data_IF_277390934630
#
_entry.id   IF_277390934630
#
_cell.length_a   1.000
_cell.length_b   1.000
_cell.length_c   1.000
_cell.angle_alpha   90.00
_cell.angle_beta   90.00
_cell.angle_gamma   90.00
#
_symmetry.space_group_name_H-M   'P 1'
#
loop_
_entity.id
_entity.type
_entity.pdbx_description
1 polymer ?
#
# COMPACT_ATOMS: atom_id res chain seq x y z
N UNK A 1 -3.50 -22.92 -5.84
CA UNK A 1 -2.46 -21.56 -5.87
C UNK A 1 -3.76 -20.41 -5.68
N UNK A 2 -3.62 -19.16 -4.88
CA UNK A 2 -4.26 -18.39 -4.64
C UNK A 2 -3.69 -17.36 -5.97
N UNK A 3 -4.72 -16.73 -6.86
CA UNK A 3 -4.47 -15.67 -7.55
C UNK A 3 -3.54 -14.34 -6.68
N UNK A 4 -2.77 -13.94 -6.94
CA UNK A 4 -2.20 -12.38 -6.60
C UNK A 4 -3.30 -11.41 -7.54
N UNK A 5 -3.28 -10.53 -6.63
CA UNK A 5 -3.79 -8.90 -7.30
C UNK A 5 -3.31 -8.73 -8.25
N UNK A 6 -3.81 -8.10 -9.48
CA UNK A 6 -3.25 -7.88 -10.71
C UNK A 6 -3.79 -5.75 -10.46
N UNK A 7 -3.11 -5.09 -11.11
CA UNK A 7 -3.31 -3.89 -11.22
C UNK A 7 -4.25 -4.00 -12.41
N UNK A 8 -4.96 -4.38 -13.14
CA UNK A 8 -5.78 -4.32 -14.19
C UNK A 8 -6.61 -4.41 -13.92
N UNK A 9 -6.89 -5.20 -13.00
CA UNK A 9 -8.21 -6.54 -12.66
C UNK A 9 -8.59 -5.78 -11.43
N UNK A 10 -7.90 -4.64 -10.39
CA UNK A 10 -8.30 -4.26 -9.07
C UNK A 10 -8.42 -2.65 -9.74
N UNK A 11 -7.94 -1.78 -11.12
CA UNK A 11 -8.50 -1.03 -12.01
C UNK A 11 -9.92 -1.21 -12.68
N UNK A 12 -10.55 -1.84 -13.12
CA UNK A 12 -11.61 -2.47 -13.39
C UNK A 12 -13.12 -2.87 -12.53
N UNK A 13 -12.41 -3.02 -11.28
CA UNK A 13 -13.15 -3.13 -10.50
C UNK A 13 -13.24 -1.50 -9.82
N UNK A 14 -12.56 -0.75 -9.71
CA UNK A 14 -12.92 0.53 -9.11
C UNK A 14 -13.42 1.89 -10.32
N UNK A 15 -12.51 1.27 -11.20
CA UNK A 15 -13.33 2.12 -12.66
C UNK A 15 -15.00 1.92 -12.48
N UNK A 16 -15.19 1.12 -12.42
CA UNK A 16 -16.93 0.51 -12.45
C UNK A 16 -17.46 0.77 -11.33
N UNK A 17 -16.58 1.56 -10.04
CA UNK A 17 -17.71 2.20 -8.90
C UNK A 17 -17.30 4.16 -8.51
N UNK A 18 -16.63 3.97 -10.04
CA UNK A 18 -16.35 5.54 -10.64
C UNK A 18 -15.18 6.38 -9.96
N UNK A 19 -13.84 5.06 -9.75
CA UNK A 19 -12.81 5.53 -9.58
C UNK A 19 -11.74 5.33 -10.29
N UNK A 20 -11.16 6.09 -11.46
CA UNK A 20 -10.55 5.60 -12.52
C UNK A 20 -9.30 6.47 -12.52
N UNK A 21 -8.45 5.17 -12.59
CA UNK A 21 -7.24 5.73 -12.38
C UNK A 21 -6.13 6.38 -10.67
N UNK A 22 -7.14 5.57 -9.77
CA UNK A 22 -6.79 5.73 -8.60
C UNK A 22 -6.19 4.24 -7.86
N UNK A 23 -6.36 3.55 -8.70
CA UNK A 23 -5.35 1.76 -8.60
C UNK A 23 -4.38 1.84 -7.32
N UNK A 24 -2.88 2.76 -8.03
CA UNK A 24 -1.93 2.73 -7.06
C UNK A 24 -2.16 3.63 -5.57
N UNK A 25 -3.16 4.53 -5.53
CA UNK A 25 -3.22 5.29 -4.09
C UNK A 25 -3.77 4.44 -3.60
N UNK A 26 -5.54 3.60 -3.97
CA UNK A 26 -5.92 3.03 -3.32
C UNK A 26 -5.19 1.77 -2.79
N UNK A 27 -4.46 1.39 -3.36
CA UNK A 27 -3.88 0.06 -2.83
C UNK A 27 -2.44 0.57 -2.27
N UNK A 28 -2.12 1.73 -1.48
CA UNK A 28 -1.54 2.15 -1.12
C UNK A 28 -2.23 2.47 0.16
N UNK A 29 -3.11 3.13 -0.07
CA UNK A 29 -3.85 3.67 1.51
C UNK A 29 -4.17 2.21 1.66
N UNK A 30 -4.45 1.20 0.99
CA UNK A 30 -5.21 -0.10 1.97
C UNK A 30 -3.64 -0.76 2.65
N UNK A 31 -2.63 -0.70 2.13
CA UNK A 31 -1.24 -0.93 2.69
C UNK A 31 -1.07 -0.21 3.92
N UNK A 32 -1.00 0.73 4.14
CA UNK A 32 -0.34 2.03 4.92
C UNK A 32 -2.03 1.31 6.61
N UNK A 33 -3.38 1.50 5.73
CA UNK A 33 -4.57 0.91 6.66
C UNK A 33 -4.13 0.04 7.34
N UNK A 34 -3.97 -1.00 6.52
CA UNK A 34 -3.32 -2.85 7.13
C UNK A 34 -2.01 -2.38 7.88
N UNK A 35 -1.39 -1.55 7.96
CA UNK A 35 -0.19 -1.52 8.83
C UNK A 35 -0.53 -0.91 10.35
N UNK A 36 -1.85 -0.46 10.02
CA UNK A 36 -2.54 0.22 11.50
C UNK A 36 -4.06 -0.51 11.85
N UNK A 37 -4.78 -1.38 11.19
CA UNK A 37 -5.73 -1.70 11.54
C UNK A 37 -5.84 -3.32 10.98
N UNK A 38 -6.41 -4.20 11.77
CA UNK A 38 -6.69 -5.61 11.53
C UNK A 38 -7.81 -5.22 9.87
N UNK A 39 -7.45 -6.71 9.08
CA UNK A 39 -8.14 -6.60 8.20
C UNK A 39 -9.66 -6.58 7.96
N UNK A 40 -10.23 -6.85 9.00
CA UNK A 40 -11.63 -6.63 9.39
C UNK A 40 -12.18 -5.00 9.41
N UNK A 41 -10.96 -4.31 10.40
CA UNK A 41 -11.58 -3.18 10.82
C UNK A 41 -11.52 -2.08 9.63
N UNK A 42 -10.56 -2.77 8.48
CA UNK A 42 -10.41 -1.13 7.47
C UNK A 42 -11.39 -1.11 6.92
N UNK A 43 -11.66 0.14 6.70
CA UNK A 43 -12.82 0.46 5.96
C UNK A 43 -12.81 1.02 4.45
N UNK A 44 -13.23 -0.39 3.70
CA UNK A 44 -12.95 0.16 2.06
C UNK A 44 -13.26 1.64 1.42
N UNK A 45 -14.44 1.71 1.59
CA UNK A 45 -15.41 2.93 1.28
C UNK A 45 -14.31 4.06 1.98
N UNK A 46 -14.52 4.32 3.30
CA UNK A 46 -13.52 5.13 3.32
C UNK A 46 -11.92 5.40 2.99
N UNK A 47 -11.63 4.35 2.50
CA UNK A 47 -10.44 4.53 1.06
C UNK A 47 -10.13 5.23 0.10
N UNK A 48 -11.47 4.86 -0.34
CA UNK A 48 -12.17 4.97 -1.61
C UNK A 48 -12.42 6.61 -1.72
N UNK A 49 -13.31 7.21 -0.66
CA UNK A 49 -13.91 8.11 -0.66
C UNK A 49 -13.77 8.41 0.68
N UNK A 50 -12.48 9.43 0.95
CA UNK A 50 -12.22 9.83 2.45
C UNK A 50 -13.32 11.16 2.39
N UNK A 51 -13.74 11.80 1.93
CA UNK A 51 -14.63 12.91 2.02
C UNK A 51 -15.71 12.41 1.91
N UNK A 52 -16.64 11.67 1.48
CA UNK A 52 -17.41 11.10 1.91
C UNK A 52 -19.33 11.82 0.62
N UNK A 53 -18.25 12.51 0.03
CA UNK A 53 -19.12 13.18 -0.74
C UNK A 53 -19.44 12.61 -2.06
N UNK A 54 -19.41 11.15 -2.72
CA UNK A 54 -19.53 10.87 -3.17
C UNK A 54 -20.87 9.57 -3.16
N UNK A 55 -21.96 9.63 -3.94
CA UNK A 55 -22.94 8.64 -3.72
C UNK A 55 -22.39 7.12 -4.53
N UNK A 56 -21.70 6.32 -3.54
CA UNK A 56 -21.19 5.01 -4.27
C UNK A 56 -22.27 4.15 -4.14
N UNK A 57 -22.10 3.92 -4.98
CA UNK A 57 -23.28 2.34 -5.72
C UNK A 57 -22.21 0.82 -6.34
N UNK A 58 -21.69 0.35 -4.83
CA UNK A 58 -21.42 -0.83 -5.23
C UNK A 58 -21.97 -2.13 -4.73
N UNK A 59 -22.22 -2.85 -6.29
CA UNK A 59 -22.86 -4.22 -6.31
C UNK A 59 -21.62 -4.87 -5.30
N UNK A 60 -22.56 -6.33 -5.17
CA UNK A 60 -21.72 -7.34 -4.92
C UNK A 60 -20.42 -8.24 -4.92
N UNK A 61 -20.64 -7.85 -6.57
CA UNK A 61 -19.77 -8.45 -7.08
C UNK A 61 -18.07 -7.54 -6.48
N UNK A 62 -18.34 -6.27 -6.69
CA UNK A 62 -17.21 -5.30 -6.84
C UNK A 62 -17.12 -5.01 -5.17
N UNK A 63 -17.91 -5.12 -4.42
CA UNK A 63 -17.70 -5.54 -2.59
C UNK A 63 -16.91 -6.89 -2.60
N UNK A 64 -17.05 -7.75 -3.33
CA UNK A 64 -16.54 -9.10 -3.20
C UNK A 64 -14.84 -8.97 -3.36
N UNK A 65 -14.81 -8.45 -4.58
CA UNK A 65 -13.67 -7.88 -4.84
C UNK A 65 -12.52 -7.28 -4.56
N UNK A 66 -12.97 -5.83 -3.75
CA UNK A 66 -12.62 -5.45 -3.16
C UNK A 66 -12.38 -6.10 -1.58
N UNK A 67 -12.88 -7.36 -1.16
CA UNK A 67 -12.46 -7.81 -0.16
C UNK A 67 -11.69 -8.13 -0.24
N UNK A 68 -11.52 -8.93 -1.80
CA UNK A 68 -10.50 -9.79 -1.87
C UNK A 68 -9.18 -9.59 -2.47
N UNK A 69 -9.45 -8.37 -2.74
CA UNK A 69 -7.67 -6.92 -2.55
C UNK A 69 -7.10 -6.82 -1.27
N UNK A 70 -8.27 -6.39 -0.61
CA UNK A 70 -7.39 -6.55 0.96
C UNK A 70 -6.90 -7.81 1.52
N UNK A 71 -7.57 -8.96 1.53
CA UNK A 71 -6.60 -10.23 1.97
C UNK A 71 -5.46 -10.42 1.11
N UNK A 72 -5.44 -10.33 0.03
CA UNK A 72 -4.51 -10.92 -1.06
C UNK A 72 -3.49 -9.82 -0.23
N UNK A 73 -3.65 -8.45 -0.84
CA UNK A 73 -2.59 -7.45 -0.19
C UNK A 73 -2.09 -7.79 1.34
N UNK A 74 -2.84 -7.94 2.37
CA UNK A 74 -2.27 -8.65 3.30
C UNK A 74 -1.51 -9.44 3.40
N UNK A 75 -2.15 -10.77 3.00
CA UNK A 75 -0.97 -11.85 2.09
C UNK A 75 0.40 -11.76 2.17
N UNK A 76 0.53 -10.59 0.90
CA UNK A 76 1.67 -10.44 0.45
C UNK A 76 2.57 -9.56 1.34
N UNK A 77 1.95 -8.20 2.06
CA UNK A 77 2.75 -7.61 3.02
C UNK A 77 3.30 -8.52 3.90
N UNK A 78 2.60 -9.76 4.66
CA UNK A 78 3.54 -10.29 5.60
C UNK A 78 4.44 -11.77 4.92
N UNK A 79 3.67 -12.11 3.72
CA UNK A 79 5.30 -12.55 3.29
C UNK A 79 6.71 -12.37 3.31
N UNK A 80 7.36 -13.14 4.19
CA UNK A 80 8.82 -13.11 4.07
C UNK A 80 10.08 -12.99 3.22
N UNK A 81 9.14 -14.37 2.33
CA UNK A 81 9.55 -14.46 0.49
C UNK A 81 9.83 -13.11 -0.57
N UNK A 82 9.16 -12.10 -0.10
CA UNK A 82 9.00 -10.84 -0.65
C UNK A 82 8.56 -11.04 -1.96
N UNK A 83 7.40 -11.60 -2.02
CA UNK A 83 6.62 -11.38 -3.27
C UNK A 83 5.55 -9.57 -2.92
N UNK A 84 5.93 -9.20 -1.89
CA UNK A 84 4.65 -8.18 -1.91
C UNK A 84 5.74 -7.37 -3.02
N UNK A 85 4.18 -6.29 -4.05
CA UNK A 85 5.28 -5.63 -4.86
C UNK A 85 3.93 -4.23 -4.96
N UNK A 86 3.97 -3.28 -4.83
CA UNK A 86 3.14 -2.11 -5.28
C UNK A 86 2.35 -2.37 -6.46
N UNK A 87 1.06 -2.13 -6.58
CA UNK A 87 0.06 -2.00 -7.51
C UNK A 87 0.72 -0.78 -8.19
N UNK A 88 1.20 -1.24 -9.30
CA UNK A 88 1.42 -0.15 -10.56
C UNK A 88 1.21 -0.20 -11.89
N UNK A 89 0.92 0.58 -12.64
CA UNK A 89 1.03 0.13 -14.14
C UNK A 89 2.21 -0.58 -14.54
N UNK A 90 1.65 -1.59 -15.88
CA UNK A 90 2.76 -2.34 -16.43
C UNK A 90 4.33 -1.56 -17.13
N UNK A 91 4.91 -2.10 -17.24
CA UNK A 91 6.42 -1.91 -17.61
C UNK A 91 6.35 -0.93 -19.25
N UNK A 92 5.16 -1.49 -19.77
CA UNK A 92 4.96 -1.23 -21.27
C UNK A 92 4.36 0.08 -20.92
N UNK A 93 3.72 0.54 -20.30
CA UNK A 93 3.35 1.98 -19.85
C UNK A 93 4.21 3.15 -19.87
N UNK A 94 3.92 4.20 -20.44
CA UNK A 94 5.16 5.42 -20.48
C UNK A 94 5.75 5.43 -18.81
N UNK A 95 6.86 5.94 -18.87
CA UNK A 95 7.44 6.11 -17.54
C UNK A 95 7.29 7.34 -16.71
N UNK A 96 6.68 8.61 -16.97
CA UNK A 96 5.95 9.45 -16.19
C UNK A 96 4.84 9.05 -15.63
N UNK A 97 3.81 8.36 -16.29
CA UNK A 97 2.60 7.81 -15.91
C UNK A 97 3.03 6.78 -14.78
N UNK A 98 3.53 6.05 -14.49
CA UNK A 98 4.32 5.03 -13.83
C UNK A 98 4.73 5.45 -12.48
N UNK A 99 5.91 6.93 -12.98
CA UNK A 99 6.49 7.57 -11.98
C UNK A 99 4.96 8.86 -10.77
N UNK A 100 3.98 8.88 -11.58
CA UNK A 100 2.91 9.20 -10.95
C UNK A 100 2.10 8.48 -10.25
N UNK A 101 1.83 7.15 -10.80
CA UNK A 101 1.19 6.37 -9.72
C UNK A 101 1.98 5.86 -8.70
N UNK A 102 3.20 5.55 -8.47
CA UNK A 102 4.30 5.70 -7.54
C UNK A 102 4.11 6.61 -6.62
N UNK A 103 4.27 7.97 -6.84
CA UNK A 103 3.67 8.79 -6.10
C UNK A 103 2.45 8.85 -5.33
N UNK A 104 1.30 8.34 -6.53
CA UNK A 104 -0.25 8.43 -5.76
C UNK A 104 0.02 7.13 -4.67
N UNK A 105 0.21 6.28 -4.75
CA UNK A 105 0.84 4.70 -4.40
C UNK A 105 1.26 5.30 -2.89
N UNK A 106 2.54 6.14 -2.58
CA UNK A 106 2.89 6.76 -1.69
C UNK A 106 2.01 7.62 -0.62
N UNK A 107 1.33 8.43 -1.57
CA UNK A 107 0.10 9.33 -0.86
C UNK A 107 -1.02 8.67 -0.32
N UNK A 108 -1.15 7.63 -0.76
CA UNK A 108 -2.14 6.61 -0.48
C UNK A 108 -2.16 5.92 0.91
N UNK A 109 -0.56 5.16 0.48
CA UNK A 109 -0.10 4.43 1.86
C UNK A 109 0.10 5.80 3.21
N UNK A 110 0.70 6.86 2.83
CA UNK A 110 0.69 7.83 4.02
C UNK A 110 -0.82 8.30 4.63
N UNK A 111 -2.04 8.30 3.75
CA UNK A 111 -3.36 8.17 4.17
C UNK A 111 -3.83 7.22 4.78
N UNK A 112 -3.63 6.19 4.19
CA UNK A 112 -3.76 4.26 5.09
C UNK A 112 -3.28 4.71 6.53
N UNK A 113 -1.76 5.17 6.99
CA UNK A 113 -1.43 4.98 8.47
C UNK A 113 -2.53 6.07 8.66
N UNK A 114 -2.70 7.12 8.52
CA UNK A 114 -3.44 8.08 8.79
C UNK A 114 -4.78 7.61 9.21
N UNK A 115 -5.07 6.75 8.77
CA UNK A 115 -6.44 6.46 9.44
C UNK A 115 -6.75 5.82 10.83
N UNK A 116 -5.79 5.49 11.76
CA UNK A 116 -5.70 5.12 13.00
C UNK A 116 -5.10 6.94 13.69
N UNK A 117 -6.54 7.21 14.57
CA UNK A 117 -5.84 8.53 15.43
C UNK A 117 -4.86 8.38 16.37
N UNK A 118 -4.29 9.40 16.55
CA UNK A 118 -3.16 9.87 17.66
C UNK A 118 -1.98 8.38 17.35
N UNK A 119 -1.90 8.58 15.99
CA UNK A 119 -0.70 7.77 15.92
C UNK A 119 0.85 8.42 16.45
N UNK A 120 1.33 7.95 17.45
CA UNK A 120 2.90 8.33 17.60
C UNK A 120 3.92 7.65 16.86
N UNK A 121 3.73 8.38 16.02
CA UNK A 121 5.44 7.76 15.07
C UNK A 121 6.48 8.41 15.86
N UNK A 122 6.77 9.37 16.79
CA UNK A 122 7.56 9.67 17.74
C UNK A 122 8.31 8.57 18.34
N UNK A 123 7.14 7.60 19.11
CA UNK A 123 7.40 6.09 20.03
C UNK A 123 8.18 4.85 19.02
N UNK A 124 7.94 5.20 17.12
CA UNK A 124 8.33 4.14 16.55
C UNK A 124 10.01 4.19 16.04
N UNK A 125 10.82 3.31 15.51
CA UNK A 125 12.23 3.62 14.99
C UNK A 125 12.67 4.25 13.86
N UNK A 126 13.49 5.05 14.24
CA UNK A 126 14.20 6.08 13.44
C UNK A 126 14.18 5.28 12.15
N UNK A 127 14.49 4.18 11.63
CA UNK A 127 14.07 4.04 10.36
C UNK A 127 12.95 3.78 10.09
N UNK A 128 12.09 3.66 10.73
CA UNK A 128 10.56 4.06 10.26
C UNK A 128 10.09 4.88 9.81
N UNK A 129 10.52 6.71 11.00
CA UNK A 129 10.41 7.75 10.48
C UNK A 129 10.83 8.10 9.69
N UNK A 130 12.21 7.39 9.35
CA UNK A 130 12.84 7.92 8.21
C UNK A 130 12.08 7.63 6.70
N UNK A 131 11.12 6.37 6.36
CA UNK A 131 10.81 5.75 5.48
C UNK A 131 9.57 6.56 5.19
N UNK A 132 8.51 6.70 6.33
CA UNK A 132 7.52 7.77 6.89
C UNK A 132 8.12 9.52 5.41
N UNK A 133 9.14 9.81 6.02
CA UNK A 133 9.70 10.79 5.36
C UNK A 133 10.36 11.08 4.46
N UNK A 134 10.71 9.89 3.78
CA UNK A 134 10.95 9.87 2.30
C UNK A 134 9.81 9.73 1.64
N UNK A 135 8.93 9.08 1.97
CA UNK A 135 7.36 8.51 1.31
C UNK A 135 6.72 10.20 0.86
N UNK A 136 6.77 11.22 2.34
CA UNK A 136 6.22 12.07 2.33
C UNK A 136 7.17 13.40 1.37
N UNK A 137 8.44 12.90 0.94
CA UNK A 137 9.26 13.34 0.24
C UNK A 137 9.16 13.41 -1.34
N UNK A 138 8.28 12.22 -1.56
CA UNK A 138 8.35 11.70 -2.91
C UNK A 138 7.22 12.23 -3.47
N UNK A 139 6.00 12.61 -2.34
CA UNK A 139 4.78 13.06 -2.94
C UNK A 139 4.71 14.59 -3.15
N UNK A 140 6.18 15.52 -2.53
CA UNK A 140 6.62 16.74 -2.56
C UNK A 140 7.76 16.48 -4.38
N UNK A 141 8.03 16.04 -5.08
CA UNK A 141 8.84 15.71 -5.42
C UNK A 141 8.11 16.05 -6.77
N UNK A 142 8.93 17.59 -7.64
CA UNK A 142 8.20 17.98 -9.21
C UNK A 142 8.88 17.01 -10.00
N UNK A 143 8.07 16.08 -10.72
CA UNK A 143 8.72 15.31 -11.97
C UNK A 143 9.17 17.02 -13.22
N UNK A 144 10.55 16.98 -12.64
CA UNK A 144 11.34 18.11 -13.62
C UNK A 144 12.05 17.05 -14.41
N UNK A 145 11.84 16.89 -15.99
CA UNK A 145 12.75 15.67 -16.83
C UNK A 145 13.14 16.67 -18.01
N UNK A 146 14.45 15.93 -17.78
CA UNK A 146 14.99 16.61 -18.98
C UNK A 146 16.62 15.82 -19.07
N UNK A 147 16.28 14.57 -18.42
CA UNK A 147 16.99 13.48 -18.50
C UNK A 147 17.59 11.90 -19.13
N UNK A 148 18.60 11.49 -18.95
CA UNK A 148 18.33 10.04 -19.99
C UNK A 148 17.53 8.73 -19.65
N UNK A 149 17.01 8.91 -20.32
CA UNK A 149 15.74 7.39 -20.27
C UNK A 149 16.24 6.62 -19.76
N UNK A 150 17.49 6.04 -19.86
CA UNK A 150 18.00 4.09 -19.62
C UNK A 150 18.10 4.60 -17.62
N UNK A 151 18.64 5.92 -17.50
CA UNK A 151 18.99 6.13 -16.25
C UNK A 151 17.90 6.25 -15.29
N UNK A 152 17.00 7.11 -15.83
CA UNK A 152 15.26 7.43 -15.15
C UNK A 152 14.78 6.08 -15.07
N UNK A 153 14.80 5.23 -16.10
CA UNK A 153 13.87 3.95 -15.60
C UNK A 153 14.84 2.82 -14.74
N UNK A 154 16.13 2.73 -14.65
CA UNK A 154 16.77 2.30 -13.18
C UNK A 154 16.80 3.11 -12.24
N UNK A 155 16.26 4.16 -11.81
CA UNK A 155 16.68 4.99 -10.92
C UNK A 155 15.18 4.38 -10.09
N UNK A 156 14.09 4.62 -11.40
CA UNK A 156 12.72 4.16 -11.09
C UNK A 156 12.49 2.64 -10.24
N UNK A 157 12.93 1.89 -11.33
CA UNK A 157 13.06 0.55 -10.31
C UNK A 157 13.75 0.51 -8.88
N UNK A 158 15.07 1.05 -8.50
CA UNK A 158 15.46 1.34 -7.51
C UNK A 158 14.04 1.74 -6.37
N UNK A 159 13.89 2.78 -6.64
CA UNK A 159 12.80 3.61 -6.03
C UNK A 159 11.59 2.63 -5.44
N UNK A 160 10.86 2.08 -6.69
CA UNK A 160 9.88 0.40 -6.42
C UNK A 160 10.38 -0.09 -5.14
N UNK A 161 11.83 -0.71 -5.34
CA UNK A 161 12.08 -1.73 -4.81
C UNK A 161 12.36 -1.02 -3.19
N UNK A 162 13.00 0.04 -3.20
CA UNK A 162 12.78 0.78 -2.00
C UNK A 162 11.31 1.00 -1.28
N UNK A 163 10.38 1.41 -1.88
CA UNK A 163 8.91 1.60 -1.39
C UNK A 163 8.65 0.09 -1.19
N UNK A 164 8.80 -0.74 -1.43
CA UNK A 164 8.34 -2.43 -1.38
C UNK A 164 8.82 -2.78 -0.21
N UNK A 165 9.98 -2.64 0.27
CA UNK A 165 10.97 -2.73 1.35
C UNK A 165 10.61 -1.97 2.21
N UNK A 166 10.23 -0.28 2.74
CA UNK A 166 10.12 0.65 3.34
C UNK A 166 8.66 0.04 4.03
N UNK A 167 7.49 -0.56 3.06
CA UNK A 167 6.05 -0.74 3.20
C UNK A 167 5.79 -1.79 4.24
N UNK A 168 6.96 -3.06 3.85
CA UNK A 168 7.10 -4.27 4.24
C UNK A 168 7.60 -3.85 5.90
N UNK A 169 8.54 -3.31 5.86
CA UNK A 169 9.00 -2.80 7.25
C UNK A 169 8.40 -2.02 8.49
N UNK A 170 7.48 -0.92 7.69
CA UNK A 170 6.76 -0.48 8.54
C UNK A 170 5.62 -1.30 8.68
N UNK A 171 4.91 -2.15 7.88
CA UNK A 171 4.14 -3.22 8.41
C UNK A 171 4.50 -4.16 9.56
N UNK A 172 5.86 -4.73 9.41
CA UNK A 172 6.48 -5.71 10.58
C UNK A 172 6.72 -4.95 11.76
N UNK A 173 6.88 -3.85 12.21
CA UNK A 173 7.11 -3.03 13.10
C UNK A 173 5.91 -2.70 13.88
N UNK A 174 5.00 -2.00 13.28
CA UNK A 174 3.39 -1.77 13.38
C UNK A 174 2.57 -2.67 14.03
N UNK A 175 2.87 -4.20 13.57
CA UNK A 175 2.29 -5.03 13.73
C UNK A 175 3.05 -6.32 14.36
N UNK A 176 3.56 -5.55 15.49
CA UNK A 176 4.80 -7.05 16.04
C UNK A 176 3.84 -8.91 16.00
N UNK A 177 4.43 -9.45 15.32
CA UNK A 177 3.75 -10.88 16.11
C UNK A 177 3.86 -11.10 17.77
N UNK A 178 2.92 -11.57 18.23
CA UNK A 178 2.63 -11.72 19.01
C UNK A 178 3.59 -12.78 19.75
N UNK A 179 5.17 -12.32 20.77
CA UNK A 179 6.33 -13.29 21.12
C UNK A 179 5.99 -13.95 22.25
N UNK A 180 5.92 -15.34 21.57
CA UNK A 180 5.44 -16.60 22.37
C UNK A 180 6.17 -16.27 23.76
N UNK A 181 5.40 -16.62 24.57
CA UNK A 181 5.32 -16.83 26.14
C UNK A 181 6.65 -17.71 26.57
N UNK A 182 7.64 -17.69 26.47
CA UNK A 182 8.72 -18.57 27.06
C UNK A 182 8.20 -19.08 28.46
N UNK A 183 7.41 -19.14 28.98
CA UNK A 183 6.75 -19.64 30.34
C UNK A 183 5.73 -20.43 29.76
N UNK A 184 4.92 -20.34 28.94
CA UNK A 184 4.12 -21.34 27.72
C UNK A 184 4.34 -22.79 27.74
N UNK A 185 5.68 -22.62 27.22
CA UNK A 185 6.35 -23.97 26.69
C UNK A 185 6.92 -25.12 28.00
N UNK A 186 6.62 -24.07 29.31
CA UNK A 186 7.27 -25.37 30.57
C UNK A 186 5.86 -25.83 30.67
N UNK A 187 4.73 -26.34 30.36
CA UNK A 187 3.82 -27.03 30.90
C UNK A 187 3.02 -28.02 30.23
N UNK A 188 4.32 -28.08 28.90
CA UNK A 188 3.86 -30.25 28.26
C UNK A 188 5.15 -30.53 28.94
N UNK A 189 4.77 -31.20 30.10
CA UNK A 189 5.63 -32.55 30.72
C UNK A 189 4.36 -33.28 31.57
#
# INVERSE_FOLDING_TARGET
MQETIQYEGLSSVLAQVGFVDETAAFHGALCGALCVKQSNEVDLLLLLDPAGDQSLTIDTSAQKALVEAREQTLISLQDNEGAFAPLLPHDDSELPSRVAALVAWCEGFLFGLSTRPNLDLESCSEELQEIIEDFTQFTRASIDGEDNVELEETAYAELVEYIRVGAQLVYMEMRPRPTPDPQSSKKLH
#
